data_IF_197843752261
#
_entry.id   IF_197843752261
#
_cell.length_a   1.000
_cell.length_b   1.000
_cell.length_c   1.000
_cell.angle_alpha   90.00
_cell.angle_beta   90.00
_cell.angle_gamma   90.00
#
_symmetry.space_group_name_H-M   'P 1'
#
loop_
_entity.id
_entity.type
_entity.pdbx_description
1 polymer ?
#
# COMPACT_ATOMS: atom_id res chain seq x y z
N UNK A 1 -16.92 18.31 -1.61
CA UNK A 1 -16.55 18.04 -0.70
C UNK A 1 -14.95 18.73 -0.36
N UNK A 2 -14.66 19.18 0.42
CA UNK A 2 -13.15 19.81 0.61
C UNK A 2 -11.94 18.33 1.18
N UNK A 3 -11.29 18.19 0.85
CA UNK A 3 -10.10 17.21 1.70
C UNK A 3 -9.25 17.87 1.65
N UNK A 4 -8.78 18.15 2.79
CA UNK A 4 -7.29 18.77 3.72
C UNK A 4 -6.48 17.12 3.56
N UNK A 5 -5.36 17.39 3.14
CA UNK A 5 -4.12 16.13 3.29
C UNK A 5 -3.37 17.03 4.00
N UNK A 6 -2.78 16.30 5.04
CA UNK A 6 -1.44 16.62 5.80
C UNK A 6 -0.99 15.04 6.65
N UNK A 7 0.54 15.61 7.09
CA UNK A 7 0.67 14.36 8.02
C UNK A 7 0.56 13.83 8.73
N UNK A 8 0.17 12.60 9.08
CA UNK A 8 -0.06 12.09 10.57
C UNK A 8 0.26 12.45 11.17
N UNK A 9 0.17 12.71 12.78
CA UNK A 9 0.53 13.10 14.03
C UNK A 9 0.35 11.44 15.15
N UNK A 10 0.82 11.34 16.06
CA UNK A 10 0.63 10.38 17.21
C UNK A 10 -0.20 10.47 17.69
N UNK A 11 -0.99 11.46 18.01
CA UNK A 11 -2.68 11.71 18.30
C UNK A 11 -3.57 11.04 17.11
N UNK A 12 -3.79 10.59 16.11
CA UNK A 12 -4.03 10.16 15.00
C UNK A 12 -3.50 8.52 15.01
N UNK A 13 -2.80 8.04 15.59
CA UNK A 13 -2.45 6.84 14.85
C UNK A 13 -3.95 5.61 15.51
N UNK A 14 -4.17 5.96 16.42
CA UNK A 14 -5.60 4.87 16.96
C UNK A 14 -6.53 5.32 15.55
N UNK A 15 -6.47 6.62 15.61
CA UNK A 15 -7.99 6.30 14.62
C UNK A 15 -7.71 6.22 13.33
N UNK A 16 -6.64 6.05 13.04
CA UNK A 16 -6.10 5.41 11.76
C UNK A 16 -5.99 4.08 11.40
N UNK A 17 -5.68 3.01 12.90
CA UNK A 17 -5.77 1.90 13.26
C UNK A 17 -7.67 1.56 12.79
N UNK A 18 -8.06 2.31 13.66
CA UNK A 18 -9.63 2.18 13.60
C UNK A 18 -9.77 2.05 11.89
N UNK A 19 -9.64 3.91 11.31
CA UNK A 19 -10.28 3.46 10.03
C UNK A 19 -9.71 2.68 9.15
N UNK A 20 -8.53 2.14 9.32
CA UNK A 20 -7.68 0.97 8.28
C UNK A 20 -8.97 -0.49 8.47
N UNK A 21 -8.81 -0.27 9.89
CA UNK A 21 -9.80 -1.68 10.47
C UNK A 21 -11.33 -1.53 9.60
N UNK A 22 -11.86 -0.45 9.61
CA UNK A 22 -13.20 -0.65 9.15
C UNK A 22 -13.34 -0.55 7.54
N UNK A 23 -12.05 0.11 6.61
CA UNK A 23 -11.75 0.01 5.68
C UNK A 23 -11.14 -1.47 4.95
N UNK A 24 -11.05 -2.07 5.45
CA UNK A 24 -10.34 -3.61 4.95
C UNK A 24 -11.03 -5.08 5.96
N UNK A 25 -11.89 -4.55 6.31
CA UNK A 25 -12.90 -5.22 7.27
C UNK A 25 -13.46 -6.52 6.14
N UNK A 26 -13.13 -7.87 6.25
CA UNK A 26 -13.86 -8.87 5.76
C UNK A 26 -13.50 -8.62 3.95
N UNK A 27 -12.57 -7.36 3.71
CA UNK A 27 -12.51 -7.45 1.85
C UNK A 27 -11.48 -8.40 1.53
N UNK A 28 -10.15 -8.78 2.11
CA UNK A 28 -9.03 -9.94 1.45
C UNK A 28 -9.93 -11.31 1.74
N UNK A 29 -10.12 -11.47 3.65
CA UNK A 29 -9.96 -12.36 4.41
C UNK A 29 -11.12 -12.30 5.16
N UNK A 30 -12.20 -12.81 6.07
CA UNK A 30 -12.40 -12.85 6.62
C UNK A 30 -11.82 -12.38 7.99
N UNK A 31 -12.12 -11.31 8.41
CA UNK A 31 -11.38 -9.45 9.19
C UNK A 31 -10.71 -9.06 8.29
N UNK A 32 -9.53 -8.47 9.15
CA UNK A 32 -8.35 -7.92 8.24
C UNK A 32 -7.22 -8.27 9.09
N UNK A 33 -5.87 -7.33 8.52
CA UNK A 33 -4.64 -7.81 9.78
C UNK A 33 -3.74 -5.92 8.93
N UNK A 34 -4.72 -5.08 8.12
CA UNK A 34 -3.78 -4.24 7.45
C UNK A 34 -4.00 -2.79 9.03
N UNK A 35 -4.73 -3.09 9.89
CA UNK A 35 -4.73 -2.51 10.80
C UNK A 35 -3.58 -2.38 11.36
N UNK A 36 -3.34 -3.81 11.88
CA UNK A 36 -2.04 -4.03 12.76
C UNK A 36 -0.78 -3.75 11.54
N UNK A 37 -0.94 -4.07 10.56
CA UNK A 37 0.08 -3.30 9.65
C UNK A 37 0.54 -2.06 9.78
N UNK A 38 -0.26 -1.25 9.79
CA UNK A 38 -0.12 0.59 10.19
C UNK A 38 0.12 0.67 11.65
N UNK A 39 0.45 -0.13 12.95
CA UNK A 39 0.41 -0.11 14.02
C UNK A 39 2.23 -0.28 13.95
N UNK A 40 2.78 -1.34 13.48
CA UNK A 40 4.16 -2.08 13.32
C UNK A 40 4.80 -1.24 12.21
N UNK A 41 4.72 -0.32 11.06
CA UNK A 41 5.14 0.12 10.22
C UNK A 41 5.86 1.20 10.44
N UNK A 42 4.89 1.78 11.62
CA UNK A 42 5.47 2.95 12.26
C UNK A 42 6.60 2.76 13.29
N UNK A 43 7.37 1.46 13.80
CA UNK A 43 7.91 1.77 14.33
C UNK A 43 9.14 0.92 13.53
N UNK A 44 9.20 0.34 12.44
CA UNK A 44 9.74 -0.59 11.44
C UNK A 44 11.12 0.42 10.82
N UNK A 45 12.27 0.27 10.79
CA UNK A 45 13.41 0.61 10.11
C UNK A 45 13.29 1.11 8.65
N UNK A 46 12.36 0.88 7.62
CA UNK A 46 12.14 0.78 6.21
C UNK A 46 10.83 2.15 6.32
N UNK A 47 10.18 2.34 7.82
CA UNK A 47 9.22 3.32 7.28
C UNK A 47 9.49 4.71 6.52
N UNK A 48 8.59 5.33 6.29
CA UNK A 48 8.97 6.57 5.34
C UNK A 48 8.15 7.39 5.61
N UNK A 49 8.52 8.50 7.30
CA UNK A 49 7.10 9.33 7.83
C UNK A 49 6.59 10.13 7.37
N UNK A 50 7.83 10.43 6.01
CA UNK A 50 7.81 11.70 5.41
C UNK A 50 6.63 11.61 4.15
N UNK A 51 6.19 10.25 3.75
CA UNK A 51 5.35 9.74 3.23
C UNK A 51 3.79 9.18 3.81
N UNK A 52 3.74 9.55 5.19
CA UNK A 52 2.87 9.25 6.07
C UNK A 52 1.63 10.19 5.89
N UNK A 53 0.43 10.14 5.25
CA UNK A 53 -0.57 11.54 5.33
C UNK A 53 -1.66 10.75 5.48
N UNK A 54 -2.67 11.70 6.23
CA UNK A 54 -4.35 11.28 6.42
C UNK A 54 -5.29 12.14 5.81
N UNK A 55 -5.86 11.73 5.34
CA UNK A 55 -6.99 12.56 4.76
C UNK A 55 -8.49 13.43 5.54
N UNK A 56 -8.58 14.68 5.59
CA UNK A 56 -9.73 15.32 6.92
C UNK A 56 -10.79 15.79 5.60
N UNK A 57 -11.81 15.39 6.02
CA UNK A 57 -13.21 15.97 5.82
C UNK A 57 -13.56 16.41 7.00
N UNK A 58 -14.58 18.01 7.18
CA UNK A 58 -14.64 18.36 8.26
C UNK A 58 -13.99 18.32 9.92
N UNK A 59 -12.65 18.16 9.24
CA UNK A 59 -11.87 17.68 10.60
C UNK A 59 -11.72 16.29 11.28
N UNK A 60 -12.49 15.36 10.67
CA UNK A 60 -12.78 14.34 10.62
C UNK A 60 -11.75 13.18 9.57
N UNK A 61 -10.97 12.63 10.11
CA UNK A 61 -9.55 11.66 9.36
C UNK A 61 -10.66 10.94 8.85
N UNK A 62 -10.87 10.38 7.37
CA UNK A 62 -11.30 9.66 6.29
C UNK A 62 -10.86 8.98 5.21
N UNK A 63 -9.34 8.79 5.55
CA UNK A 63 -8.75 8.09 4.91
C UNK A 63 -6.70 8.17 5.31
N UNK A 64 -5.93 7.22 5.28
CA UNK A 64 -4.84 7.35 5.22
C UNK A 64 -3.76 6.55 4.11
N UNK A 65 -2.54 6.47 4.00
CA UNK A 65 -1.62 6.39 3.11
C UNK A 65 -0.13 6.14 3.61
N UNK A 66 0.23 4.98 4.14
CA UNK A 66 1.75 5.46 4.27
C UNK A 66 2.68 4.35 3.37
N UNK A 67 4.18 4.61 3.29
CA UNK A 67 5.05 4.06 2.61
C UNK A 67 6.36 3.33 3.53
N UNK A 68 6.42 2.41 2.73
CA UNK A 68 7.84 1.94 2.86
C UNK A 68 9.20 1.82 2.71
N UNK A 69 10.56 2.03 2.73
CA UNK A 69 11.50 1.63 1.59
C UNK A 69 11.42 -0.10 1.28
N UNK A 70 11.68 -0.03 0.17
CA UNK A 70 11.71 -1.05 -0.66
C UNK A 70 13.12 -1.21 -2.08
N UNK A 71 12.73 -2.68 -2.44
CA UNK A 71 14.54 -2.52 -3.10
C UNK A 71 14.16 -3.28 -4.57
N UNK A 72 14.80 -3.03 -5.57
CA UNK A 72 15.00 -3.68 -6.96
C UNK A 72 16.33 -4.05 -6.85
N UNK A 73 16.60 -5.51 -7.72
CA UNK A 73 18.06 -6.15 -7.82
C UNK A 73 17.92 -6.30 -9.04
N UNK A 74 19.12 -6.01 -9.68
CA UNK A 74 19.23 -6.15 -11.65
C UNK A 74 19.59 -8.06 -11.13
N UNK A 75 20.22 -8.27 -12.64
CA UNK A 75 21.03 -9.81 -12.81
C UNK A 75 22.37 -9.76 -12.99
N UNK A 76 22.85 -8.03 -12.43
CA UNK A 76 24.31 -8.12 -12.05
C UNK A 76 24.43 -7.94 -10.78
N UNK A 77 23.50 -8.21 -9.61
CA UNK A 77 23.56 -8.10 -8.37
C UNK A 77 23.59 -6.30 -7.76
N UNK A 78 23.35 -5.83 -8.85
CA UNK A 78 22.95 -4.37 -8.51
C UNK A 78 22.23 -4.08 -7.98
N UNK A 79 21.72 -3.13 -6.43
CA UNK A 79 20.56 -3.28 -5.62
C UNK A 79 19.75 -1.42 -5.54
N UNK A 80 18.90 -0.94 -6.30
CA UNK A 80 18.62 0.24 -5.92
C UNK A 80 17.32 0.21 -5.17
N UNK A 81 17.15 1.75 -4.32
CA UNK A 81 16.28 1.90 -3.46
C UNK A 81 15.06 2.25 -4.32
N UNK A 82 13.94 1.28 -3.79
CA UNK A 82 12.70 1.88 -4.29
C UNK A 82 11.79 1.88 -3.47
N UNK A 83 10.51 2.84 -3.43
CA UNK A 83 9.51 2.52 -2.36
C UNK A 83 8.01 2.19 -2.92
N UNK A 84 7.64 1.39 -1.39
CA UNK A 84 6.03 1.15 -1.80
C UNK A 84 4.95 1.48 -1.06
N UNK A 85 3.96 1.80 -1.16
CA UNK A 85 3.02 1.90 -0.20
C UNK A 85 1.81 0.70 -0.06
N UNK A 86 1.26 1.08 1.04
CA UNK A 86 0.10 0.38 2.11
C UNK A 86 0.34 0.21 3.25
N UNK A 87 -0.91 0.18 3.89
CA UNK A 87 -2.16 0.52 3.08
C UNK A 87 -2.44 1.73 2.32
N UNK A 88 -3.22 1.63 1.22
CA UNK A 88 -4.25 2.32 1.38
C UNK A 88 -5.89 2.60 1.84
N UNK A 89 -6.26 3.55 2.81
CA UNK A 89 -7.49 3.17 3.90
C UNK A 89 -8.33 4.67 3.08
N UNK A 90 -9.46 4.30 2.91
CA UNK A 90 -10.99 5.24 2.84
C UNK A 90 -11.58 4.61 3.81
N UNK A 91 -12.89 5.71 5.12
CA UNK A 91 -13.94 4.79 5.50
C UNK A 91 -14.77 4.47 4.51
N UNK A 92 -15.34 3.60 4.79
CA UNK A 92 -16.54 3.17 3.72
C UNK A 92 -17.26 3.73 3.22
N UNK A 93 -17.99 5.42 3.96
CA UNK A 93 -18.69 6.20 3.75
C UNK A 93 -18.19 7.40 3.20
N UNK A 94 -17.02 7.15 2.96
CA UNK A 94 -16.33 8.17 1.93
C UNK A 94 -15.88 7.33 0.73
N UNK A 95 -15.55 6.44 0.63
CA UNK A 95 -14.87 5.69 -0.62
C UNK A 95 -16.04 6.29 -1.94
N UNK A 96 -15.28 6.37 -3.03
CA UNK A 96 -15.90 6.58 -4.68
C UNK A 96 -16.27 8.33 -4.29
N UNK A 97 -15.58 8.72 -2.66
CA UNK A 97 -15.81 10.34 -3.37
C UNK A 97 -14.12 11.14 -3.58
N UNK A 98 -13.43 10.35 -3.71
CA UNK A 98 -11.86 11.41 -4.34
C UNK A 98 -11.19 11.14 -3.26
N UNK A 99 -11.45 10.91 -1.88
CA UNK A 99 -10.72 10.89 -0.99
C UNK A 99 -9.09 10.01 -1.22
N UNK A 100 -9.30 8.36 -2.28
CA UNK A 100 -8.05 7.76 -2.15
C UNK A 100 -7.29 8.56 -3.38
N UNK A 101 -8.15 8.96 -4.27
CA UNK A 101 -7.13 9.61 -5.26
C UNK A 101 -6.35 10.93 -4.62
N UNK A 102 -6.90 11.55 -3.56
CA UNK A 102 -6.03 13.05 -3.64
C UNK A 102 -5.00 12.35 -2.49
N UNK A 103 -4.89 11.32 -1.76
CA UNK A 103 -3.95 10.76 -0.96
C UNK A 103 -3.25 10.44 -1.65
N UNK A 104 -3.33 9.16 -3.11
CA UNK A 104 -2.68 8.73 -3.72
C UNK A 104 -1.83 9.74 -4.36
N UNK A 105 -2.14 10.89 -5.33
CA UNK A 105 -1.86 11.77 -6.17
C UNK A 105 -0.38 12.95 -5.39
N UNK A 106 -1.20 12.91 -3.89
CA UNK A 106 -0.58 14.03 -3.29
C UNK A 106 0.83 13.33 -2.31
N UNK A 107 0.85 12.18 -2.58
CA UNK A 107 2.04 10.94 -1.62
C UNK A 107 3.01 11.30 -2.64
N UNK A 108 2.19 10.57 -4.37
CA UNK A 108 2.91 10.60 -5.27
C UNK A 108 3.95 12.00 -5.64
N UNK A 109 3.67 12.87 -5.31
CA UNK A 109 4.08 14.34 -5.92
C UNK A 109 4.97 14.69 -4.79
N UNK A 110 4.78 14.52 -3.34
CA UNK A 110 5.76 14.35 -2.31
C UNK A 110 7.25 13.05 -2.25
N UNK A 111 6.85 12.30 -3.03
CA UNK A 111 7.56 11.56 -3.35
C UNK A 111 8.44 11.88 -4.18
N UNK A 112 8.16 12.27 -5.46
CA UNK A 112 9.11 12.44 -6.79
C UNK A 112 9.86 14.06 -6.42
N UNK A 113 9.22 14.80 -5.15
CA UNK A 113 10.23 15.99 -4.52
C UNK A 113 10.91 15.66 -3.63
N UNK A 114 10.72 14.58 -3.17
CA UNK A 114 11.74 14.27 -2.13
C UNK A 114 13.35 13.17 -2.73
N UNK A 115 12.81 13.19 -4.71
CA UNK A 115 13.77 12.29 -5.29
C UNK A 115 13.65 10.58 -5.60
N UNK A 116 12.72 10.81 -4.80
CA UNK A 116 12.13 8.62 -5.04
C UNK A 116 12.25 8.96 -6.34
N UNK A 117 12.54 7.61 -6.84
CA UNK A 117 12.43 7.62 -8.52
C UNK A 117 11.56 6.85 -9.21
N UNK A 118 10.96 5.35 -8.07
CA UNK A 118 10.39 4.36 -8.50
C UNK A 118 8.99 3.80 -7.40
N UNK A 119 8.24 3.39 -7.76
CA UNK A 119 7.18 2.88 -6.70
C UNK A 119 6.62 1.81 -7.02
N UNK A 120 6.73 0.67 -5.91
CA UNK A 120 6.11 -0.46 -6.99
C UNK A 120 5.66 -0.98 -5.63
N UNK A 121 3.47 -1.70 -6.44
CA UNK A 121 3.15 -1.60 -4.83
C UNK A 121 2.43 -2.90 -5.37
N UNK A 122 1.87 -3.78 -4.38
CA UNK A 122 0.48 -4.68 -4.95
C UNK A 122 -0.51 -4.21 -4.67
N UNK A 123 -1.05 -4.35 -5.73
CA UNK A 123 -3.25 -3.76 -5.72
C UNK A 123 -3.82 -4.40 -7.41
N UNK A 124 -4.88 -3.93 -7.04
CA UNK A 124 -5.52 -4.44 -8.21
C UNK A 124 -5.45 -3.42 -9.13
N UNK A 125 -5.20 -3.54 -10.33
CA UNK A 125 -4.32 -2.97 -11.65
C UNK A 125 -5.50 -1.54 -11.96
N UNK A 126 -7.39 -1.98 -11.88
CA UNK A 126 -8.67 -1.33 -12.02
C UNK A 126 -8.15 0.34 -10.90
N UNK A 127 -7.95 -0.10 -9.80
CA UNK A 127 -7.40 1.30 -8.60
C UNK A 127 -6.06 2.55 -9.18
N UNK A 128 -5.34 1.78 -9.45
CA UNK A 128 -3.84 2.32 -9.70
C UNK A 128 -3.72 2.53 -11.24
N UNK A 129 -3.90 2.52 -12.14
CA UNK A 129 -3.56 2.13 -13.32
C UNK A 129 -3.50 4.00 -13.83
N UNK A 130 -4.50 4.46 -13.09
CA UNK A 130 -5.32 5.70 -13.66
C UNK A 130 -3.97 6.64 -13.51
N UNK A 131 -3.12 6.14 -12.22
CA UNK A 131 -2.64 7.26 -11.58
C UNK A 131 -0.91 6.88 -12.68
N UNK A 132 -0.66 6.41 -13.59
CA UNK A 132 0.66 5.93 -14.08
C UNK A 132 0.88 4.77 -13.88
N UNK A 133 0.31 3.90 -13.12
CA UNK A 133 1.29 2.47 -12.95
C UNK A 133 0.60 1.85 -14.06
N UNK A 134 1.63 1.25 -14.41
CA UNK A 134 1.50 -0.57 -14.98
C UNK A 134 1.84 -1.33 -14.47
N UNK A 135 1.76 -2.80 -14.88
CA UNK A 135 2.21 -4.05 -14.73
C UNK A 135 3.48 -4.45 -14.66
N UNK A 136 4.00 -4.33 -13.66
CA UNK A 136 5.57 -4.52 -12.93
C UNK A 136 6.33 -5.41 -14.66
N UNK A 137 6.06 -6.29 -15.17
CA UNK A 137 6.28 -6.57 -16.33
C UNK A 137 6.82 -5.50 -17.14
N UNK A 138 5.68 -4.95 -17.64
CA UNK A 138 6.08 -3.74 -18.28
C UNK A 138 7.71 -3.24 -18.17
N UNK A 139 7.82 -2.85 -16.97
CA UNK A 139 9.07 -1.98 -17.04
C UNK A 139 10.29 -3.82 -16.35
N UNK A 140 9.69 -4.62 -16.67
CA UNK A 140 10.71 -5.84 -16.24
C UNK A 140 11.17 -6.03 -15.14
N UNK A 141 10.26 -5.69 -13.93
CA UNK A 141 9.87 -6.18 -12.49
C UNK A 141 9.49 -7.21 -12.21
N UNK A 142 10.22 -7.80 -11.94
CA UNK A 142 9.25 -9.72 -11.32
C UNK A 142 9.75 -9.80 -9.86
N UNK A 143 8.77 -10.68 -9.08
CA UNK A 143 8.98 -11.11 -7.68
C UNK A 143 10.17 -12.42 -7.98
N UNK A 144 10.37 -12.22 -6.35
CA UNK A 144 11.75 -13.00 -5.99
C UNK A 144 11.72 -14.24 -6.80
N UNK A 145 10.73 -14.86 -7.31
CA UNK A 145 11.11 -15.92 -7.90
C UNK A 145 10.97 -16.02 -9.53
N UNK A 146 10.96 -14.63 -10.62
CA UNK A 146 11.30 -14.45 -11.46
C UNK A 146 9.74 -14.25 -11.73
N UNK A 147 8.84 -14.39 -11.70
CA UNK A 147 7.32 -14.42 -12.34
C UNK A 147 6.63 -12.76 -12.17
N UNK A 148 5.77 -12.92 -12.77
CA UNK A 148 4.90 -11.41 -13.14
C UNK A 148 3.56 -11.49 -11.64
N UNK A 149 3.08 -11.41 -11.15
CA UNK A 149 2.18 -11.48 -10.34
C UNK A 149 0.95 -9.91 -11.33
N UNK A 150 -0.21 -10.45 -11.02
CA UNK A 150 -1.12 -9.48 -12.37
C UNK A 150 -1.02 -8.52 -11.36
N UNK A 151 -0.95 -8.62 -9.86
CA UNK A 151 -1.30 -7.79 -9.12
C UNK A 151 -0.24 -6.57 -8.79
N UNK A 152 0.98 -7.04 -9.33
CA UNK A 152 2.24 -6.47 -8.89
C UNK A 152 2.26 -4.99 -10.59
N UNK A 153 2.48 -4.10 -9.68
CA UNK A 153 2.17 -2.84 -10.13
C UNK A 153 3.61 -1.84 -9.72
N UNK A 154 4.07 -1.17 -10.92
CA UNK A 154 4.80 -0.12 -10.57
C UNK A 154 4.73 1.17 -11.53
N UNK A 155 5.66 2.34 -11.24
CA UNK A 155 5.25 3.59 -12.01
C UNK A 155 6.83 4.39 -11.54
N UNK A 156 7.58 4.14 -12.94
CA UNK A 156 8.84 5.23 -12.69
C UNK A 156 8.55 6.39 -12.57
N UNK A 157 8.49 7.03 -11.70
CA UNK A 157 8.69 8.33 -11.13
C UNK A 157 9.63 9.41 -11.74
N UNK A 158 10.66 8.83 -12.28
CA UNK A 158 11.79 9.33 -13.03
C UNK A 158 11.90 8.54 -14.21
N UNK A 159 11.28 8.94 -15.40
CA UNK A 159 11.68 7.73 -16.29
C UNK A 159 12.99 7.26 -16.84
N UNK A 160 13.00 6.39 -17.39
CA UNK A 160 14.22 5.26 -17.38
C UNK A 160 15.45 5.44 -16.45
N UNK A 161 14.66 5.32 -15.33
CA UNK A 161 15.90 4.85 -14.00
C UNK A 161 16.15 3.62 -14.48
N UNK A 162 15.14 3.43 -14.35
CA UNK A 162 15.85 1.48 -14.45
C UNK A 162 16.52 0.75 -15.50
N UNK A 163 16.56 1.69 -16.70
CA UNK A 163 17.84 1.77 -18.35
C UNK A 163 16.90 0.27 -18.67
N UNK A 164 16.05 -0.39 -18.65
CA UNK A 164 16.00 -1.61 -19.24
C UNK A 164 16.38 -3.19 -18.28
N UNK A 165 16.99 -3.03 -17.43
CA UNK A 165 17.61 -3.88 -16.83
C UNK A 165 16.26 -5.09 -16.65
N UNK A 166 16.60 -6.36 -16.04
CA UNK A 166 15.59 -7.32 -15.35
C UNK A 166 15.86 -7.06 -13.93
N UNK A 167 14.90 -6.67 -13.28
CA UNK A 167 14.72 -6.59 -12.07
C UNK A 167 13.47 -7.59 -11.10
N UNK A 168 14.48 -7.90 -10.01
CA UNK A 168 13.64 -8.60 -8.91
C UNK A 168 13.47 -7.62 -8.10
N UNK A 169 12.06 -7.33 -7.60
CA UNK A 169 11.50 -7.06 -6.23
C UNK A 169 11.34 -7.53 -5.26
N UNK A 170 12.19 -6.62 -4.13
CA UNK A 170 12.50 -7.30 -2.62
C UNK A 170 11.85 -6.05 -1.74
N UNK A 171 10.34 -6.83 -1.45
CA UNK A 171 9.54 -5.52 -0.48
C UNK A 171 10.29 -5.95 0.65
N UNK A 172 9.87 -4.72 1.81
CA UNK A 172 10.18 -4.68 2.68
C UNK A 172 9.65 -5.54 3.60
N UNK A 173 10.14 -6.33 4.98
CA UNK A 173 9.87 -7.32 5.69
C UNK A 173 8.56 -6.89 6.27
N UNK A 174 8.16 -5.16 6.44
CA UNK A 174 7.07 -5.17 7.56
C UNK A 174 5.82 -6.05 7.08
N UNK A 175 5.82 -6.11 5.34
CA UNK A 175 4.75 -6.57 5.13
C UNK A 175 4.38 -8.73 5.04
N UNK A 176 5.73 -8.73 5.86
CA UNK A 176 5.21 -10.13 6.19
C UNK A 176 4.64 -9.91 8.24
N UNK A 177 3.59 -10.29 8.11
CA UNK A 177 3.08 -9.94 9.43
C UNK A 177 3.10 -11.24 10.39
N UNK A 178 3.34 -11.23 11.30
CA UNK A 178 2.57 -12.61 12.36
C UNK A 178 1.58 -12.15 12.62
N UNK A 179 0.60 -13.46 11.94
CA UNK A 179 -0.89 -13.44 12.29
C UNK A 179 -1.60 -13.74 13.78
N UNK A 180 -0.50 -14.42 14.74
CA UNK A 180 -1.05 -14.38 15.73
C UNK A 180 -0.73 -13.15 16.73
N UNK A 181 0.44 -12.42 16.35
CA UNK A 181 0.62 -10.60 16.69
C UNK A 181 -0.68 -9.86 16.42
N UNK A 182 -1.41 -10.37 15.18
CA UNK A 182 -2.29 -9.52 14.58
C UNK A 182 -3.77 -10.06 15.16
N UNK A 183 -4.04 -11.00 15.19
CA UNK A 183 -5.02 -11.09 15.97
C UNK A 183 -4.99 -10.95 17.49
N UNK A 184 -4.08 -10.95 18.05
CA UNK A 184 -3.58 -9.96 19.15
C UNK A 184 -3.99 -8.39 20.10
N UNK A 185 -3.72 -8.01 18.32
CA UNK A 185 -4.04 -6.34 18.30
C UNK A 185 -5.24 -6.09 18.34
N UNK A 186 -5.97 -7.70 17.40
CA UNK A 186 -7.24 -7.01 16.84
C UNK A 186 -8.12 -7.12 18.33
N UNK A 187 -7.59 -7.75 19.32
CA UNK A 187 -8.50 -7.96 20.58
C UNK A 187 -8.54 -6.57 21.42
N UNK A 188 -7.88 -5.54 20.96
CA UNK A 188 -7.58 -4.49 21.50
C UNK A 188 -8.98 -3.39 20.98
N UNK A 189 -9.69 -4.05 19.69
CA UNK A 189 -10.72 -3.28 19.26
C UNK A 189 -11.83 -3.82 19.66
N UNK A 190 -13.54 -3.03 19.69
CA UNK A 190 -14.38 -3.84 19.59
C UNK A 190 -14.60 -4.92 18.56
N UNK A 191 -15.19 -6.10 19.36
CA UNK A 191 -15.62 -7.31 18.64
C UNK A 191 -16.48 -6.78 16.79
N UNK A 192 -15.99 -7.88 16.06
CA UNK A 192 -16.50 -7.52 15.04
C UNK A 192 -16.92 -8.71 14.48
N UNK A 193 -18.08 -8.65 14.20
CA UNK A 193 -18.48 -10.38 13.47
C UNK A 193 -17.73 -10.12 11.92
N UNK A 194 -17.20 -11.52 11.32
CA UNK A 194 -16.57 -12.07 10.51
C UNK A 194 -17.20 -12.62 9.17
N UNK A 195 -17.29 -12.15 8.18
CA UNK A 195 -18.23 -12.58 7.22
C UNK A 195 -17.69 -13.07 5.91
N UNK A 196 -17.89 -14.17 5.08
CA UNK A 196 -17.90 -13.85 3.43
C UNK A 196 -18.25 -12.49 2.53
N UNK A 197 -17.32 -12.20 1.52
CA UNK A 197 -17.44 -11.28 0.81
C UNK A 197 -17.42 -11.81 -0.68
N UNK A 198 -17.76 -11.15 -1.93
CA UNK A 198 -17.33 -11.72 -3.01
C UNK A 198 -15.48 -11.23 -3.17
N UNK A 199 -15.48 -10.17 -2.39
CA UNK A 199 -14.20 -9.43 -2.79
C UNK A 199 -13.01 -10.21 -2.52
N UNK A 200 -13.70 -11.36 -1.41
CA UNK A 200 -12.32 -12.61 -0.86
C UNK A 200 -11.63 -13.56 -1.82
N UNK A 201 -12.77 -13.87 -2.99
CA UNK A 201 -12.24 -14.78 -3.82
C UNK A 201 -11.76 -14.03 -5.03
N UNK A 202 -12.10 -12.69 -5.21
CA UNK A 202 -11.61 -11.91 -6.31
C UNK A 202 -10.20 -11.77 -6.04
N UNK A 203 -9.59 -11.43 -4.38
CA UNK A 203 -8.79 -11.47 -3.81
C UNK A 203 -7.55 -12.70 -4.08
N UNK A 204 -8.23 -13.57 -4.03
CA UNK A 204 -7.26 -15.27 -3.35
C UNK A 204 -6.99 -15.29 -5.35
N UNK A 205 -7.72 -14.89 -6.16
CA UNK A 205 -7.82 -15.16 -8.09
C UNK A 205 -6.58 -14.13 -7.86
N UNK A 206 -6.90 -12.76 -7.51
CA UNK A 206 -5.89 -12.08 -7.75
C UNK A 206 -4.12 -12.05 -7.39
N UNK A 207 -3.97 -12.90 -6.08
CA UNK A 207 -2.96 -13.36 -5.71
C UNK A 207 -2.10 -14.59 -6.35
N UNK A 208 -2.75 -15.64 -7.05
CA UNK A 208 -2.56 -16.54 -8.29
C UNK A 208 -2.38 -16.08 -9.56
N UNK A 209 -2.73 -15.65 -9.75
CA UNK A 209 -2.91 -14.82 -10.95
C UNK A 209 -1.64 -14.15 -11.67
N UNK A 210 -0.44 -14.69 -12.75
CA UNK A 210 0.20 -13.90 -13.38
C UNK A 210 0.27 -13.53 -14.66
N UNK A 211 1.37 -12.69 -15.27
CA UNK A 211 1.00 -12.44 -16.36
C UNK A 211 2.06 -13.20 -17.62
N UNK A 212 2.24 -13.37 -18.49
CA UNK A 212 3.04 -14.40 -19.13
C UNK A 212 3.58 -13.43 -20.17
#
# INVERSE_FOLDING_TARGET
MDIEIRREREDDYRKVEELTREAFWDIHFPGCDEHYLVHVLRSHPDFIPELDYVALVDGKIVGNIMYAKAFVENENGERLEVISFGPVSVLPSYQHKGVGTSLIQHSLRQAMNMGHKVVVIYGHPYNYCKYGFVGAKSLNISDENGRFPYSMLAIEIQKGFLNNHKWKFIPSRVYELDSAESEKFDKTFPKKETGFKPSQEEFRIACHAYVE
#
